data_IF_098555148611
#
_entry.id   IF_098555148611
#
_cell.length_a   1.000
_cell.length_b   1.000
_cell.length_c   1.000
_cell.angle_alpha   90.00
_cell.angle_beta   90.00
_cell.angle_gamma   90.00
#
_symmetry.space_group_name_H-M   'P 1'
#
loop_
_entity.id
_entity.type
_entity.pdbx_description
1 polymer ?
#
# COMPACT_ATOMS: atom_id res chain seq x y z
N UNK A 1 -0.17 -11.06 -19.14
CA UNK A 1 1.25 -11.76 -18.92
C UNK A 1 1.89 -10.77 -20.65
N UNK A 2 3.03 -10.45 -20.67
CA UNK A 2 3.75 -9.48 -21.75
C UNK A 2 5.02 -10.28 -21.31
N UNK A 3 5.59 -10.96 -22.79
CA UNK A 3 6.62 -11.50 -22.55
C UNK A 3 7.70 -10.33 -23.56
N UNK A 4 8.73 -10.05 -23.18
CA UNK A 4 9.65 -9.13 -23.24
C UNK A 4 10.29 -9.52 -25.02
N UNK A 5 9.96 -8.31 -26.08
CA UNK A 5 10.35 -8.63 -26.99
C UNK A 5 11.73 -9.17 -27.47
N UNK A 6 12.55 -8.91 -26.31
CA UNK A 6 14.04 -9.44 -26.41
C UNK A 6 14.40 -10.62 -25.55
N UNK A 7 13.55 -11.23 -25.28
CA UNK A 7 13.73 -12.39 -24.64
C UNK A 7 14.51 -13.04 -24.92
N UNK A 8 14.44 -13.40 -26.54
CA UNK A 8 15.41 -13.98 -27.43
C UNK A 8 16.86 -14.07 -27.40
N UNK A 9 17.21 -12.39 -26.73
CA UNK A 9 18.47 -12.26 -26.99
C UNK A 9 19.29 -12.00 -25.79
N UNK A 10 21.12 -12.31 -26.22
CA UNK A 10 21.81 -12.33 -25.19
C UNK A 10 21.83 -10.52 -24.55
N UNK A 11 21.67 -10.81 -23.37
CA UNK A 11 21.54 -9.80 -22.12
C UNK A 11 23.45 -9.37 -21.45
N UNK A 12 23.54 -7.98 -21.85
CA UNK A 12 24.45 -7.55 -21.27
C UNK A 12 24.75 -7.13 -19.94
N UNK A 13 24.26 -7.60 -19.45
CA UNK A 13 24.26 -7.20 -17.47
C UNK A 13 24.36 -8.54 -16.75
N UNK A 14 24.63 -8.00 -15.36
CA UNK A 14 25.21 -9.54 -14.80
C UNK A 14 23.87 -9.16 -13.20
N UNK A 15 23.05 -10.30 -13.49
CA UNK A 15 21.77 -10.69 -12.52
C UNK A 15 22.60 -10.62 -11.45
N UNK A 16 21.77 -10.30 -10.50
CA UNK A 16 22.58 -10.19 -8.84
C UNK A 16 20.84 -9.96 -8.05
N UNK A 17 21.53 -10.05 -6.71
CA UNK A 17 20.32 -10.35 -5.82
C UNK A 17 20.78 -9.91 -4.25
N UNK A 18 19.97 -9.19 -3.56
CA UNK A 18 20.17 -8.67 -2.53
C UNK A 18 18.82 -9.71 -1.61
N UNK A 19 19.69 -10.54 -0.57
CA UNK A 19 18.23 -11.07 -0.10
C UNK A 19 18.86 -11.55 1.50
N UNK A 20 18.05 -12.17 2.40
CA UNK A 20 17.86 -12.45 3.74
C UNK A 20 18.55 -13.77 3.90
N UNK A 21 19.16 -14.52 3.06
CA UNK A 21 19.18 -15.97 2.94
C UNK A 21 20.39 -16.41 4.30
N UNK A 22 20.07 -16.95 4.90
CA UNK A 22 21.46 -17.71 5.91
C UNK A 22 22.58 -17.63 5.35
N UNK A 23 23.33 -16.60 5.49
CA UNK A 23 24.69 -16.46 5.23
C UNK A 23 25.70 -17.70 5.69
N UNK A 24 25.06 -18.64 6.95
CA UNK A 24 25.84 -19.91 6.98
C UNK A 24 25.94 -20.35 6.12
N UNK A 25 24.54 -20.70 5.01
CA UNK A 25 24.37 -22.17 4.53
C UNK A 25 22.83 -22.86 5.03
N UNK A 26 22.41 -22.27 6.01
CA UNK A 26 21.48 -22.79 6.86
C UNK A 26 20.30 -22.50 6.53
N UNK A 27 18.86 -23.08 6.98
CA UNK A 27 17.52 -22.13 6.88
C UNK A 27 17.03 -20.87 7.28
N UNK A 28 17.92 -20.60 8.50
CA UNK A 28 17.23 -18.97 8.84
C UNK A 28 17.01 -17.99 7.88
N UNK A 29 16.45 -18.36 6.57
CA UNK A 29 16.39 -16.88 5.71
C UNK A 29 15.81 -16.13 5.57
N UNK A 30 15.55 -15.30 6.95
CA UNK A 30 15.08 -13.88 7.11
C UNK A 30 15.80 -12.81 7.98
N UNK A 31 15.73 -11.93 8.06
CA UNK A 31 15.89 -10.80 8.99
C UNK A 31 15.37 -10.63 10.25
N UNK A 32 15.43 -10.34 11.44
CA UNK A 32 14.60 -9.94 12.21
C UNK A 32 14.52 -8.15 12.01
N UNK A 33 13.45 -7.77 12.51
CA UNK A 33 13.80 -6.09 12.52
C UNK A 33 12.84 -5.36 13.74
N UNK A 34 13.51 -5.04 14.86
CA UNK A 34 12.92 -4.78 16.21
C UNK A 34 12.28 -3.47 16.05
N UNK A 35 11.01 -3.38 17.09
CA UNK A 35 10.80 -1.97 17.13
C UNK A 35 11.28 -1.01 16.66
N UNK A 36 10.98 0.37 16.22
CA UNK A 36 11.59 1.43 15.42
C UNK A 36 12.89 1.32 14.61
N UNK A 37 13.24 -0.44 14.68
CA UNK A 37 14.66 -0.43 13.54
C UNK A 37 14.27 -0.30 11.94
N UNK A 38 15.48 0.12 11.65
CA UNK A 38 15.81 0.23 10.09
C UNK A 38 16.52 -0.49 9.75
N UNK A 39 15.98 -1.79 8.53
CA UNK A 39 16.98 -2.56 8.28
C UNK A 39 16.85 -1.98 6.45
N UNK A 40 18.52 -2.13 5.87
CA UNK A 40 18.83 -1.41 4.40
C UNK A 40 18.67 -3.44 3.95
N UNK A 41 18.22 -3.13 3.19
CA UNK A 41 17.75 -4.40 2.31
C UNK A 41 18.46 -4.30 1.20
N UNK A 42 18.87 -3.22 0.69
CA UNK A 42 19.45 -2.92 -0.29
C UNK A 42 20.99 -1.57 -0.71
N UNK A 43 22.01 -1.74 -1.19
CA UNK A 43 22.41 -1.16 -1.00
C UNK A 43 24.21 -1.24 -1.81
N UNK A 44 24.05 -0.83 -2.80
CA UNK A 44 25.07 -0.51 -4.04
C UNK A 44 25.63 0.59 -4.53
N UNK A 45 26.62 0.44 -5.20
CA UNK A 45 27.42 1.74 -5.66
C UNK A 45 27.77 1.89 -7.11
N UNK A 46 26.87 1.08 -7.60
CA UNK A 46 27.34 0.77 -9.07
C UNK A 46 25.68 0.86 -10.14
N UNK A 47 26.24 1.21 -10.91
CA UNK A 47 24.73 1.69 -12.30
C UNK A 47 23.79 -0.04 -12.56
N UNK A 48 22.35 0.17 -12.07
CA UNK A 48 21.71 -0.84 -12.37
C UNK A 48 20.06 -0.41 -12.60
N UNK A 49 19.60 -1.46 -12.94
CA UNK A 49 18.22 -1.60 -12.30
C UNK A 49 17.54 -2.94 -11.76
N UNK A 50 17.01 -2.68 -10.62
CA UNK A 50 15.86 -2.91 -9.57
C UNK A 50 14.80 -4.08 -10.80
N UNK A 51 14.57 -4.90 -10.81
CA UNK A 51 13.50 -5.54 -12.23
C UNK A 51 12.87 -6.40 -11.25
N UNK A 52 12.90 -7.17 -9.77
CA UNK A 52 12.05 -7.67 -9.17
C UNK A 52 12.47 -7.18 -7.59
N UNK A 53 11.19 -7.39 -6.90
CA UNK A 53 11.17 -6.95 -5.29
C UNK A 53 9.75 -8.11 -5.16
N UNK A 54 10.67 -9.08 -4.01
CA UNK A 54 9.92 -9.87 -3.42
C UNK A 54 10.10 -9.85 -2.02
N UNK A 55 8.76 -9.99 -1.30
CA UNK A 55 8.44 -9.67 0.33
C UNK A 55 7.59 -11.03 1.17
N UNK A 56 8.03 -11.37 2.05
CA UNK A 56 6.95 -11.69 3.05
C UNK A 56 7.28 -11.51 4.47
N UNK A 57 6.66 -10.63 5.11
CA UNK A 57 6.26 -9.98 6.76
C UNK A 57 5.73 -11.49 7.54
N UNK A 58 6.46 -11.48 8.34
CA UNK A 58 5.82 -12.41 9.82
C UNK A 58 5.62 -11.26 11.14
N UNK A 59 4.96 -11.08 10.96
CA UNK A 59 4.69 -9.90 12.23
C UNK A 59 2.88 -10.27 13.37
N UNK A 60 2.90 -10.05 14.79
CA UNK A 60 1.98 -10.09 15.06
C UNK A 60 1.13 -8.98 15.55
N UNK A 61 1.71 -7.47 14.72
CA UNK A 61 0.84 -6.64 14.84
C UNK A 61 -0.23 -6.58 13.99
N UNK A 62 -1.64 -6.33 13.55
CA UNK A 62 -2.52 -6.28 12.62
C UNK A 62 -2.73 -5.24 11.97
N UNK A 63 -2.00 -4.50 12.11
CA UNK A 63 -2.03 -3.52 11.09
C UNK A 63 -0.18 -3.34 10.68
N UNK A 64 0.25 -4.05 10.73
CA UNK A 64 1.77 -4.30 10.07
C UNK A 64 2.10 -3.84 9.04
N UNK A 65 1.02 -3.82 7.64
CA UNK A 65 1.18 -3.34 6.28
C UNK A 65 0.98 -1.96 6.42
N UNK A 66 0.15 -1.34 7.28
CA UNK A 66 0.33 0.35 7.44
C UNK A 66 1.54 0.61 8.24
N UNK A 67 2.25 -0.07 9.21
CA UNK A 67 3.13 0.51 10.37
C UNK A 67 4.60 0.03 9.69
N UNK A 68 5.08 -0.79 8.70
CA UNK A 68 6.19 -1.17 8.24
C UNK A 68 6.19 -0.22 6.99
N UNK A 69 7.25 0.69 7.09
CA UNK A 69 7.48 1.56 5.58
C UNK A 69 8.59 1.23 4.47
N UNK A 70 8.35 1.36 3.70
CA UNK A 70 9.80 1.20 2.96
C UNK A 70 9.89 2.23 2.04
N UNK A 71 11.50 2.42 2.23
CA UNK A 71 12.12 3.67 1.35
C UNK A 71 12.96 3.14 0.26
N UNK A 72 13.30 3.96 -0.19
CA UNK A 72 14.51 4.24 -1.46
C UNK A 72 14.71 5.28 -2.12
N UNK A 73 16.31 5.05 -2.21
CA UNK A 73 17.23 6.65 -2.59
C UNK A 73 17.98 6.31 -3.71
N UNK A 74 17.72 7.02 -4.81
CA UNK A 74 18.51 6.95 -5.85
C UNK A 74 20.26 7.65 -6.07
N UNK A 75 20.99 7.55 -6.78
CA UNK A 75 21.46 8.20 -6.84
C UNK A 75 22.97 8.87 -6.22
N UNK A 76 22.77 8.71 -4.88
CA UNK A 76 23.00 9.76 -3.53
C UNK A 76 22.38 10.74 -3.11
N UNK A 77 20.62 10.57 -3.96
CA UNK A 77 19.65 11.37 -2.24
C UNK A 77 19.77 11.98 -1.26
N UNK A 78 19.43 12.46 -0.92
CA UNK A 78 18.80 12.58 0.71
C UNK A 78 17.57 12.48 0.93
N UNK A 79 16.74 12.58 0.09
CA UNK A 79 14.68 12.77 -0.16
C UNK A 79 14.91 11.16 -0.70
N UNK A 80 13.86 10.50 -0.47
CA UNK A 80 13.61 9.36 -0.41
C UNK A 80 12.76 9.31 -2.13
N UNK A 81 13.16 8.91 -3.69
CA UNK A 81 12.13 8.43 -3.89
C UNK A 81 10.95 7.42 -4.29
N UNK A 82 11.26 7.09 -3.19
CA UNK A 82 10.09 6.28 -2.69
C UNK A 82 9.72 6.03 -1.35
N UNK A 83 8.50 6.53 -0.47
CA UNK A 83 8.02 6.42 0.96
C UNK A 83 6.77 5.94 0.88
N UNK A 84 6.47 4.75 1.46
CA UNK A 84 4.97 4.33 1.45
C UNK A 84 5.18 3.48 2.84
N UNK A 85 3.95 3.19 3.15
CA UNK A 85 4.14 1.75 4.07
C UNK A 85 3.85 0.39 2.75
N UNK A 86 4.28 -0.37 3.32
CA UNK A 86 4.75 -1.49 2.34
C UNK A 86 3.49 -2.26 2.16
N UNK A 87 2.53 -1.96 2.67
CA UNK A 87 1.13 -2.65 2.12
C UNK A 87 0.49 -2.35 0.83
N UNK A 88 0.56 -0.59 1.14
CA UNK A 88 -0.11 0.21 0.46
C UNK A 88 0.94 0.68 -1.19
N UNK A 89 2.15 0.17 -1.07
CA UNK A 89 3.15 0.05 -2.07
C UNK A 89 3.11 -1.49 -2.95
N UNK A 90 2.28 -2.43 -2.68
CA UNK A 90 1.66 -3.34 -3.27
C UNK A 90 0.24 -3.48 -3.12
N UNK A 91 -0.38 -2.12 -2.93
CA UNK A 91 -1.54 -2.36 -3.54
C UNK A 91 -2.89 -3.10 -2.39
N UNK A 92 -1.86 -3.06 -1.17
CA UNK A 92 -2.74 -3.63 0.03
C UNK A 92 -3.18 -2.52 1.13
N UNK A 93 -4.43 -1.94 0.77
CA UNK A 93 -4.58 -0.95 1.66
C UNK A 93 -5.10 -1.25 2.89
N UNK A 94 -5.91 -0.25 3.66
CA UNK A 94 -6.20 -0.59 5.24
C UNK A 94 -5.57 -1.70 5.58
N UNK A 95 -4.40 -2.04 5.67
CA UNK A 95 -3.76 -3.09 6.39
C UNK A 95 -4.43 -4.59 6.08
N UNK A 96 -4.83 -4.65 4.95
CA UNK A 96 -5.53 -5.66 4.48
C UNK A 96 -4.67 -6.34 3.12
N UNK A 97 -4.51 -7.71 3.12
CA UNK A 97 -3.80 -8.31 1.99
C UNK A 97 -4.87 -9.41 1.40
N UNK A 98 -4.91 -9.47 -0.14
CA UNK A 98 -5.40 -10.50 -0.67
C UNK A 98 -4.77 -10.70 -1.73
N UNK A 99 -5.15 -11.78 -2.40
CA UNK A 99 -4.67 -12.32 -3.31
C UNK A 99 -5.05 -11.80 -4.65
N UNK A 100 -4.40 -10.73 -5.52
CA UNK A 100 -4.47 -9.92 -6.81
C UNK A 100 -3.42 -9.94 -7.65
N UNK A 101 -3.45 -9.67 -9.10
CA UNK A 101 -2.38 -9.46 -9.88
C UNK A 101 -2.96 -8.36 -10.99
N UNK A 102 -1.75 -7.28 -11.19
CA UNK A 102 -1.57 -6.67 -12.09
C UNK A 102 -0.29 -6.58 -13.11
N UNK A 103 -0.01 -5.86 -13.74
CA UNK A 103 1.08 -5.61 -15.00
C UNK A 103 2.27 -5.24 -13.95
N UNK A 104 1.92 -4.48 -13.22
CA UNK A 104 3.34 -3.95 -12.12
C UNK A 104 3.52 -5.20 -11.27
N UNK A 105 2.52 -5.91 -10.58
CA UNK A 105 2.93 -6.56 -9.00
C UNK A 105 1.83 -7.67 -8.85
N UNK A 106 2.00 -8.36 -8.10
CA UNK A 106 1.40 -9.61 -7.98
C UNK A 106 1.18 -9.89 -5.92
N UNK A 107 0.22 -10.55 -6.01
CA UNK A 107 -0.10 -10.44 -4.54
C UNK A 107 -0.26 -11.80 -4.00
N UNK A 108 -0.12 -12.75 -3.63
CA UNK A 108 -0.36 -14.53 -2.82
C UNK A 108 -0.50 -14.47 -1.86
N UNK A 109 -1.73 -14.29 -1.18
CA UNK A 109 -2.25 -14.41 -0.03
C UNK A 109 -2.43 -15.39 0.72
N UNK A 110 -3.11 -15.60 1.97
CA UNK A 110 -4.41 -16.87 2.33
C UNK A 110 -5.54 -16.00 2.41
N UNK A 111 -6.43 -16.64 2.91
CA UNK A 111 -7.83 -15.73 3.38
C UNK A 111 -7.87 -15.78 5.43
N UNK A 112 -6.58 -15.25 5.38
CA UNK A 112 -6.66 -14.53 6.79
C UNK A 112 -7.38 -13.65 7.20
N UNK A 113 -7.68 -13.22 8.29
CA UNK A 113 -8.34 -12.57 9.18
C UNK A 113 -8.23 -10.77 8.61
N UNK A 114 -6.90 -10.73 7.80
CA UNK A 114 -6.65 -8.87 7.46
C UNK A 114 -5.75 -9.82 6.27
N UNK A 115 -5.75 -10.52 5.72
CA UNK A 115 -4.81 -11.20 5.01
C UNK A 115 -3.61 -12.35 5.16
N UNK A 116 -3.29 -13.16 5.40
CA UNK A 116 -2.17 -13.44 6.41
C UNK A 116 -0.99 -14.95 5.14
N UNK A 117 0.35 -15.05 5.61
CA UNK A 117 0.90 -15.62 4.59
C UNK A 117 1.13 -14.94 3.54
N UNK A 118 0.90 -13.92 3.59
CA UNK A 118 1.55 -13.36 1.93
C UNK A 118 2.93 -12.91 1.52
N UNK A 119 2.60 -13.24 0.24
CA UNK A 119 3.85 -12.74 -0.64
C UNK A 119 3.34 -11.52 -1.42
N UNK A 120 4.34 -10.51 -1.42
CA UNK A 120 4.39 -9.51 -2.12
C UNK A 120 5.86 -9.09 -3.32
N UNK A 121 4.86 -9.48 -4.71
CA UNK A 121 5.65 -9.02 -5.69
C UNK A 121 5.21 -7.67 -6.37
N UNK A 122 6.77 -7.33 -7.02
CA UNK A 122 6.32 -6.23 -7.82
C UNK A 122 7.75 -6.10 -8.62
N UNK A 123 7.35 -5.49 -10.39
CA UNK A 123 8.38 -5.78 -11.30
C UNK A 123 8.48 -4.68 -12.16
N UNK A 124 7.87 -3.26 -11.57
CA UNK A 124 8.42 -2.04 -12.50
C UNK A 124 10.22 -2.01 -12.62
N UNK A 125 10.53 -1.66 -13.46
CA UNK A 125 11.89 -1.10 -12.98
C UNK A 125 12.26 0.08 -12.51
N UNK A 126 13.24 -0.18 -11.66
CA UNK A 126 14.00 1.12 -10.84
C UNK A 126 15.19 1.04 -11.44
N UNK A 127 15.77 2.14 -12.24
CA UNK A 127 17.03 2.14 -12.75
C UNK A 127 17.48 3.31 -11.76
N UNK A 128 19.15 3.05 -11.72
CA UNK A 128 19.53 3.69 -10.98
C UNK A 128 21.45 3.99 -11.78
N UNK A 129 21.79 5.05 -11.64
CA UNK A 129 23.43 5.39 -12.16
C UNK A 129 24.32 5.26 -11.27
N UNK A 130 24.23 5.70 -10.35
CA UNK A 130 25.55 5.66 -9.23
C UNK A 130 24.81 5.28 -8.02
N UNK A 131 24.71 4.46 -7.95
CA UNK A 131 23.98 3.49 -6.58
C UNK A 131 22.67 3.70 -6.26
N UNK A 132 21.93 2.62 -5.24
CA UNK A 132 20.68 2.76 -4.75
C UNK A 132 21.05 2.24 -3.06
N UNK A 133 19.93 2.76 -2.63
CA UNK A 133 19.67 2.45 -1.01
C UNK A 133 17.93 1.79 -1.17
N UNK A 134 17.97 1.19 -0.65
CA UNK A 134 16.36 0.55 0.13
C UNK A 134 16.22 -0.14 1.38
N UNK A 135 15.27 1.00 2.28
CA UNK A 135 15.20 0.22 3.54
C UNK A 135 13.67 -0.35 3.76
N UNK A 136 13.44 -0.78 5.06
CA UNK A 136 12.79 -1.16 5.27
C UNK A 136 12.89 -1.02 6.95
N UNK A 137 11.71 0.31 7.57
CA UNK A 137 11.40 0.30 8.93
C UNK A 137 10.38 0.15 9.48
N UNK A 138 10.60 -1.08 10.76
CA UNK A 138 9.39 -1.56 11.41
C UNK A 138 9.12 -0.50 12.54
N UNK A 139 7.93 0.29 12.00
CA UNK A 139 7.10 1.33 13.48
C UNK A 139 5.86 0.88 14.06
N UNK A 140 6.05 -0.06 14.05
CA UNK A 140 4.88 -1.04 15.04
C UNK A 140 6.13 -1.20 16.40
N UNK A 141 4.93 -1.62 17.46
CA UNK A 141 5.38 -2.02 18.55
C UNK A 141 6.11 -3.55 19.07
N UNK A 142 5.94 -4.07 17.79
CA UNK A 142 6.17 -5.47 18.06
C UNK A 142 7.51 -6.25 17.04
N UNK A 143 8.47 -7.18 17.44
CA UNK A 143 9.45 -7.51 16.39
C UNK A 143 8.70 -8.24 15.33
N UNK A 144 9.31 -8.30 14.41
CA UNK A 144 9.09 -8.29 12.82
C UNK A 144 10.14 -9.33 11.76
N UNK A 145 9.71 -10.02 11.59
CA UNK A 145 10.78 -11.05 10.64
C UNK A 145 10.68 -10.61 9.28
N UNK A 146 11.49 -10.72 8.31
CA UNK A 146 11.43 -10.13 6.91
C UNK A 146 11.77 -10.95 5.97
N UNK A 147 11.52 -11.61 5.03
CA UNK A 147 12.02 -12.47 4.51
C UNK A 147 11.61 -11.71 3.28
N UNK A 148 13.17 -11.30 1.76
CA UNK A 148 12.98 -10.44 1.05
C UNK A 148 13.94 -11.11 -0.07
N UNK A 149 13.38 -10.77 -1.60
CA UNK A 149 14.31 -10.72 -2.40
C UNK A 149 14.38 -9.50 -3.24
N UNK A 150 15.83 -8.72 -3.19
CA UNK A 150 15.90 -7.17 -4.08
C UNK A 150 16.48 -7.99 -5.43
N UNK A 151 15.83 -8.43 -6.66
CA UNK A 151 16.62 -9.03 -7.87
C UNK A 151 16.82 -7.43 -9.05
N UNK A 152 18.30 -7.94 -9.16
CA UNK A 152 18.53 -6.38 -10.25
C UNK A 152 19.63 -6.54 -10.97
N UNK A 153 19.73 -6.21 -11.96
CA UNK A 153 21.02 -5.82 -12.88
C UNK A 153 21.48 -4.96 -13.09
N UNK A 154 23.34 -5.45 -12.86
CA UNK A 154 24.20 -4.93 -12.17
C UNK A 154 24.60 -4.37 -13.78
N UNK A 155 24.56 -3.26 -14.10
CA UNK A 155 25.25 -2.47 -15.72
C UNK A 155 26.55 -1.75 -15.39
N UNK A 156 27.36 -1.53 -16.75
CA UNK A 156 28.04 -0.45 -16.50
C UNK A 156 27.71 0.98 -16.61
N UNK A 157 26.87 1.08 -17.29
CA UNK A 157 26.16 2.44 -17.01
C UNK A 157 24.53 2.07 -17.69
N UNK A 158 23.60 2.88 -17.03
CA UNK A 158 22.47 2.82 -17.79
C UNK A 158 22.34 4.06 -19.44
N UNK A 159 21.18 3.62 -19.93
CA UNK A 159 20.73 4.68 -20.84
C UNK A 159 20.92 6.24 -20.46
N UNK A 160 21.42 7.05 -21.45
CA UNK A 160 21.07 8.69 -21.11
C UNK A 160 19.55 8.69 -21.15
N UNK A 161 19.10 9.65 -20.23
CA UNK A 161 17.42 10.07 -19.71
C UNK A 161 16.44 8.97 -19.26
N UNK A 162 17.36 8.23 -18.90
CA UNK A 162 16.45 7.09 -17.71
C UNK A 162 15.96 7.80 -16.66
N UNK A 163 14.48 7.89 -16.44
CA UNK A 163 14.32 8.58 -15.46
C UNK A 163 14.18 7.44 -14.10
N UNK A 164 13.93 7.69 -12.98
CA UNK A 164 14.19 7.21 -11.48
C UNK A 164 12.62 6.81 -11.16
N UNK A 165 12.12 6.06 -11.04
CA UNK A 165 10.87 5.14 -10.33
C UNK A 165 10.87 5.54 -9.00
N UNK A 166 9.58 6.64 -8.64
CA UNK A 166 8.94 6.78 -7.64
C UNK A 166 7.69 6.33 -6.59
N UNK A 167 7.18 6.72 -5.98
CA UNK A 167 6.52 5.95 -5.55
C UNK A 167 6.36 7.13 -3.87
N UNK A 168 5.06 7.66 -3.79
CA UNK A 168 4.41 8.30 -2.51
C UNK A 168 2.98 7.36 -2.07
N UNK A 169 2.78 7.78 -0.81
CA UNK A 169 1.57 7.65 -0.30
C UNK A 169 1.15 8.91 0.66
N UNK A 170 0.08 9.25 0.52
CA UNK A 170 -0.92 10.29 0.94
C UNK A 170 -2.21 9.60 1.34
N UNK A 171 -2.78 10.40 2.36
CA UNK A 171 -3.98 10.47 3.16
C UNK A 171 -4.95 11.44 3.34
N UNK A 172 -6.22 11.46 3.47
CA UNK A 172 -6.72 12.86 3.55
C UNK A 172 -8.23 12.19 4.58
N UNK A 173 -7.83 11.74 6.04
CA UNK A 173 -8.84 11.52 6.88
C UNK A 173 -9.63 12.08 8.13
N UNK A 174 -10.82 12.54 8.00
CA UNK A 174 -11.56 12.55 6.48
C UNK A 174 -11.23 13.21 5.96
N UNK A 175 -11.40 13.51 4.65
CA UNK A 175 -11.63 14.30 3.58
C UNK A 175 -12.46 15.79 3.91
N UNK A 176 -12.18 16.49 3.58
CA UNK A 176 -13.03 17.76 3.75
C UNK A 176 -13.81 17.84 2.69
N UNK A 177 -15.08 17.12 3.62
CA UNK A 177 -16.66 17.33 2.28
C UNK A 177 -17.09 18.66 2.17
N UNK A 178 -17.80 19.18 1.59
CA UNK A 178 -18.73 20.51 1.23
C UNK A 178 -20.26 19.72 0.85
N UNK A 179 -21.11 20.50 1.49
CA UNK A 179 -22.58 20.74 1.71
C UNK A 179 -22.83 22.02 0.60
N UNK A 180 -23.38 22.52 -0.12
CA UNK A 180 -24.24 23.95 -0.69
C UNK A 180 -24.82 24.16 0.95
N UNK A 181 -25.37 25.55 0.30
CA UNK A 181 -26.03 25.77 2.03
C UNK A 181 -27.51 25.95 1.22
N UNK A 182 -28.40 25.22 1.97
CA UNK A 182 -29.99 24.90 1.62
C UNK A 182 -30.20 23.28 0.96
N UNK A 183 -29.20 22.56 1.16
CA UNK A 183 -29.11 21.59 0.72
C UNK A 183 -28.69 20.20 1.89
N UNK A 184 -29.73 18.91 1.74
CA UNK A 184 -29.26 18.15 2.68
C UNK A 184 -29.39 16.96 1.92
N UNK A 185 -28.94 16.13 3.03
CA UNK A 185 -27.63 14.63 2.44
C UNK A 185 -29.25 13.87 1.35
N UNK A 186 -30.44 13.97 1.28
CA UNK A 186 -31.70 13.73 0.69
C UNK A 186 -31.71 14.24 -1.03
N UNK A 187 -31.21 15.38 -1.08
CA UNK A 187 -31.24 16.11 -2.47
C UNK A 187 -30.78 16.23 -3.39
N UNK A 188 -29.91 14.64 -3.88
CA UNK A 188 -29.08 14.15 -4.19
C UNK A 188 -28.86 14.68 -5.99
N UNK A 189 -30.24 14.50 -6.39
CA UNK A 189 -30.52 14.89 -8.17
C UNK A 189 -30.04 16.36 -8.56
N UNK A 190 -30.95 17.06 -7.29
CA UNK A 190 -31.05 18.79 -7.06
C UNK A 190 -29.35 19.45 -6.95
N UNK A 191 -28.89 18.66 -6.10
CA UNK A 191 -27.67 18.62 -5.21
C UNK A 191 -26.20 18.51 -6.54
N UNK A 192 -26.21 17.48 -7.63
CA UNK A 192 -25.78 17.57 -8.96
C UNK A 192 -26.01 18.59 -9.86
N UNK A 193 -27.15 18.84 -10.57
CA UNK A 193 -27.37 20.11 -11.44
C UNK A 193 -26.69 21.61 -10.46
N UNK A 194 -26.57 21.50 -9.19
CA UNK A 194 -26.31 23.21 -9.10
C UNK A 194 -25.02 23.15 -9.13
N UNK A 195 -24.33 21.70 -7.77
CA UNK A 195 -23.10 22.26 -7.28
C UNK A 195 -21.95 21.85 -8.69
N UNK A 196 -20.95 22.76 -8.61
CA UNK A 196 -20.09 22.85 -9.54
C UNK A 196 -18.50 22.75 -8.97
N UNK A 197 -17.29 21.74 -9.45
CA UNK A 197 -16.34 21.49 -9.60
C UNK A 197 -15.38 22.35 -10.24
N UNK A 198 -15.12 23.77 -10.28
CA UNK A 198 -14.74 24.71 -11.33
C UNK A 198 -13.12 25.39 -11.27
N UNK A 199 -12.48 24.32 -10.42
CA UNK A 199 -10.97 24.85 -10.15
C UNK A 199 -10.21 23.50 -9.52
N UNK A 200 -11.17 22.07 -9.28
CA UNK A 200 -9.73 21.00 -8.47
C UNK A 200 -9.05 21.59 -7.59
N UNK A 201 -9.17 22.34 -6.71
CA UNK A 201 -8.40 23.10 -5.86
C UNK A 201 -8.72 22.05 -4.63
N UNK A 202 -9.75 21.78 -3.95
CA UNK A 202 -9.71 21.24 -3.16
C UNK A 202 -10.44 19.17 -2.91
N UNK A 203 -10.03 19.08 -4.55
CA UNK A 203 -9.91 17.52 -4.79
C UNK A 203 -8.66 16.61 -4.12
N UNK A 204 -9.11 15.57 -3.41
CA UNK A 204 -7.88 14.40 -2.66
C UNK A 204 -6.86 14.60 -3.68
N UNK A 205 -5.68 15.03 -3.29
CA UNK A 205 -4.53 14.60 -4.52
C UNK A 205 -3.84 13.27 -3.92
N UNK A 206 -3.56 13.22 -5.45
CA UNK A 206 -2.87 11.40 -5.81
C UNK A 206 -0.94 11.93 -5.57
N UNK A 207 -1.13 12.98 -6.38
CA UNK A 207 0.15 12.72 -6.75
C UNK A 207 0.58 14.70 -7.04
N UNK A 208 1.62 14.84 -6.69
CA UNK A 208 1.96 16.40 -6.70
C UNK A 208 3.88 15.97 -7.20
N UNK A 209 3.85 16.36 -8.63
CA UNK A 209 5.81 16.76 -8.94
C UNK A 209 5.95 17.73 -9.63
N UNK A 210 7.55 17.66 -9.44
CA UNK A 210 8.07 18.97 -10.91
C UNK A 210 9.04 18.56 -10.91
N UNK A 211 9.11 18.72 -12.50
CA UNK A 211 10.33 18.19 -12.94
C UNK A 211 9.96 17.53 -14.66
N UNK A 212 10.72 16.86 -15.12
CA UNK A 212 10.64 15.59 -16.43
C UNK A 212 10.00 14.68 -16.37
N UNK A 213 8.95 14.03 -16.43
CA UNK A 213 9.07 12.60 -16.22
C UNK A 213 7.33 12.13 -16.62
N UNK A 214 6.53 11.07 -16.19
CA UNK A 214 5.38 10.68 -16.43
C UNK A 214 4.65 9.94 -15.36
N UNK A 215 3.74 9.98 -15.34
CA UNK A 215 2.84 9.32 -14.32
C UNK A 215 2.65 8.15 -15.30
N UNK A 216 2.75 6.98 -14.66
CA UNK A 216 2.45 5.44 -14.52
C UNK A 216 0.84 5.01 -13.51
N UNK A 217 0.29 5.65 -12.90
CA UNK A 217 -0.52 4.96 -11.95
C UNK A 217 -0.80 4.88 -11.00
N UNK A 218 -1.99 4.56 -9.69
CA UNK A 218 -1.72 4.67 -8.46
C UNK A 218 -3.14 3.80 -8.19
N UNK A 219 -2.99 3.14 -6.90
CA UNK A 219 -3.69 2.72 -6.05
C UNK A 219 -4.63 3.83 -5.37
N UNK A 220 -5.37 3.54 -5.22
CA UNK A 220 -6.77 4.55 -4.22
C UNK A 220 -7.47 3.78 -3.29
N UNK A 221 -7.30 3.82 -1.78
CA UNK A 221 -8.28 3.04 -0.98
C UNK A 221 -8.82 4.12 -0.38
N UNK A 222 -10.30 3.50 -0.16
CA UNK A 222 -11.55 4.32 0.35
C UNK A 222 -11.97 3.51 1.46
N UNK A 223 -12.37 4.11 2.61
CA UNK A 223 -12.91 3.54 3.52
C UNK A 223 -14.37 4.55 3.60
N UNK A 224 -15.64 4.25 3.18
CA UNK A 224 -17.14 5.30 3.00
C UNK A 224 -17.67 4.87 4.17
N UNK A 225 -17.29 5.54 5.13
CA UNK A 225 -17.61 5.99 6.37
C UNK A 225 -18.94 7.63 6.45
N UNK A 226 -19.37 8.16 4.67
CA UNK A 226 -19.68 9.29 4.96
C UNK A 226 -21.43 8.89 4.38
N UNK A 227 -22.15 7.52 4.47
CA UNK A 227 -23.09 6.78 3.82
C UNK A 227 -23.99 7.45 3.48
N UNK A 228 -24.64 8.46 4.62
CA UNK A 228 -25.68 9.08 4.49
C UNK A 228 -26.38 9.88 3.46
N UNK A 229 -25.67 9.75 2.37
CA UNK A 229 -25.76 10.87 1.49
C UNK A 229 -27.06 10.13 0.57
N UNK A 230 -26.83 9.27 0.70
CA UNK A 230 -27.60 7.70 -0.67
C UNK A 230 -27.27 8.09 -1.80
N UNK A 231 -25.66 8.48 -2.13
CA UNK A 231 -25.07 8.76 -3.22
C UNK A 231 -23.98 7.98 -2.94
N UNK A 232 -23.76 6.92 -4.38
CA UNK A 232 -22.45 6.41 -4.31
C UNK A 232 -21.07 7.24 -4.26
N UNK A 233 -20.69 6.63 -3.51
CA UNK A 233 -18.79 7.34 -3.28
C UNK A 233 -18.44 7.70 -4.45
N UNK A 234 -18.08 7.32 -5.51
CA UNK A 234 -17.48 7.40 -6.42
C UNK A 234 -17.87 7.99 -8.05
N UNK A 235 -18.94 8.73 -7.62
CA UNK A 235 -19.18 9.75 -8.41
C UNK A 235 -18.32 11.32 -8.36
N UNK A 236 -16.69 10.91 -7.92
CA UNK A 236 -15.91 12.34 -7.84
C UNK A 236 -15.09 12.01 -9.16
N UNK A 237 -14.85 13.15 -10.06
CA UNK A 237 -14.20 12.84 -11.56
C UNK A 237 -12.81 12.94 -11.22
N UNK A 238 -11.40 12.55 -11.91
CA UNK A 238 -10.06 12.16 -11.68
C UNK A 238 -10.08 13.75 -12.35
N UNK A 239 -8.71 15.01 -11.97
CA UNK A 239 -8.55 16.10 -12.81
C UNK A 239 -7.26 15.66 -13.01
N UNK A 240 -6.58 15.82 -14.01
CA UNK A 240 -5.22 15.65 -14.13
C UNK A 240 -4.90 16.74 -14.69
N UNK A 241 -4.18 17.87 -14.13
CA UNK A 241 -3.21 19.11 -14.62
C UNK A 241 -1.63 19.36 -14.98
N UNK A 242 -1.08 19.26 -15.60
CA UNK A 242 0.22 18.96 -16.77
C UNK A 242 0.16 20.42 -17.33
N UNK A 243 1.74 20.35 -16.56
CA UNK A 243 2.54 21.54 -17.03
C UNK A 243 2.21 22.98 -16.85
N UNK A 244 1.63 23.33 -15.57
CA UNK A 244 0.66 24.45 -15.31
C UNK A 244 -1.12 24.82 -15.73
N UNK A 245 -1.30 23.50 -16.74
CA UNK A 245 -2.74 24.01 -17.14
C UNK A 245 -3.27 24.72 -16.29
N UNK A 246 -4.88 25.41 -16.95
CA UNK A 246 -5.53 26.00 -15.95
C UNK A 246 -6.95 24.92 -15.99
N UNK A 247 -8.22 25.42 -15.41
CA UNK A 247 -9.18 24.92 -15.58
C UNK A 247 -9.60 24.87 -16.72
N UNK A 248 -10.69 23.99 -16.94
CA UNK A 248 -10.70 22.64 -16.68
C UNK A 248 -9.31 21.62 -17.39
N UNK A 249 -8.85 20.69 -16.89
CA UNK A 249 -7.37 20.58 -17.52
C UNK A 249 -7.60 19.35 -18.41
N UNK A 250 -6.41 19.06 -19.56
CA UNK A 250 -6.86 18.26 -20.64
C UNK A 250 -7.57 16.46 -20.47
N UNK A 251 -6.91 16.69 -19.16
CA UNK A 251 -7.40 15.10 -18.65
C UNK A 251 -8.47 15.49 -17.49
N UNK A 252 -9.81 15.50 -17.96
CA UNK A 252 -10.67 15.55 -16.93
C UNK A 252 -11.67 14.33 -16.95
N UNK A 253 -12.07 13.43 -15.73
CA UNK A 253 -13.03 12.17 -15.81
C UNK A 253 -14.36 12.15 -15.74
N UNK A 254 -14.65 11.44 -15.31
CA UNK A 254 -16.62 11.22 -15.37
C UNK A 254 -16.71 10.49 -14.19
N UNK A 255 -16.82 9.79 -13.10
CA UNK A 255 -15.96 9.35 -11.78
C UNK A 255 -15.12 8.40 -12.00
N UNK A 256 -15.29 8.62 -10.51
CA UNK A 256 -13.78 7.68 -9.91
C UNK A 256 -14.14 6.11 -10.47
N UNK A 257 -14.98 5.11 -10.51
CA UNK A 257 -15.28 4.28 -11.16
C UNK A 257 -14.59 4.04 -12.31
N UNK A 258 -15.17 4.99 -13.50
CA UNK A 258 -14.62 4.99 -14.68
C UNK A 258 -13.07 5.55 -14.83
N UNK A 259 -13.10 6.39 -14.16
CA UNK A 259 -11.46 5.90 -13.63
C UNK A 259 -10.45 5.25 -13.64
N UNK A 260 -10.99 4.09 -12.77
CA UNK A 260 -11.07 2.69 -12.92
C UNK A 260 -11.14 1.59 -13.63
N UNK A 261 -11.54 2.25 -14.69
CA UNK A 261 -12.10 1.37 -15.71
C UNK A 261 -13.55 0.52 -15.29
N UNK A 262 -13.88 0.78 -14.34
CA UNK A 262 -15.08 0.36 -14.27
C UNK A 262 -16.55 0.86 -14.75
N UNK A 263 -17.81 0.28 -14.01
CA UNK A 263 -18.76 1.56 -14.55
C UNK A 263 -20.22 0.96 -13.90
N UNK A 264 -20.86 1.99 -13.67
CA UNK A 264 -22.13 1.91 -12.61
C UNK A 264 -21.49 0.87 -11.58
N UNK A 265 -20.58 1.69 -10.22
CA UNK A 265 -20.26 1.34 -9.42
C UNK A 265 -18.98 0.15 -9.40
N UNK A 266 -18.08 -0.46 -8.43
CA UNK A 266 -16.88 -0.70 -7.84
C UNK A 266 -17.32 -2.39 -8.66
N UNK A 267 -16.68 -3.06 -9.04
CA UNK A 267 -17.04 -4.52 -9.10
C UNK A 267 -15.68 -5.11 -8.76
N UNK A 268 -15.89 -6.16 -8.03
CA UNK A 268 -14.44 -7.42 -7.35
C UNK A 268 -14.18 -8.42 -8.30
N UNK A 269 -13.39 -7.30 -9.27
CA UNK A 269 -12.63 -7.99 -10.28
C UNK A 269 -11.08 -7.09 -10.29
N UNK A 270 -9.79 -7.99 -10.45
CA UNK A 270 -8.68 -7.67 -11.14
C UNK A 270 -7.84 -7.77 -12.16
N UNK A 271 -8.33 -6.70 -12.40
CA UNK A 271 -7.63 -6.83 -14.05
C UNK A 271 -5.86 -6.15 -14.36
N UNK A 272 -5.52 -6.50 -15.47
CA UNK A 272 -3.89 -6.40 -15.72
C UNK A 272 -3.94 -4.73 -15.43
N UNK A 273 -4.81 -4.19 -15.85
CA UNK A 273 -4.39 -2.11 -16.04
C UNK A 273 -4.99 -1.74 -15.01
N UNK A 274 -6.19 -2.32 -14.98
CA UNK A 274 -6.74 -1.61 -13.59
C UNK A 274 -7.90 -2.66 -12.89
N UNK A 275 -8.47 -2.68 -11.77
CA UNK A 275 -9.71 -2.87 -10.83
C UNK A 275 -9.00 -2.80 -9.65
N UNK A 276 -9.52 -4.16 -8.45
CA UNK A 276 -9.78 -4.10 -7.01
C UNK A 276 -8.82 -4.93 -6.56
N UNK A 277 -8.16 -4.67 -5.46
CA UNK A 277 -7.06 -5.41 -4.98
C UNK A 277 -7.66 -6.14 -3.63
N UNK A 278 -8.38 -4.80 -3.08
CA UNK A 278 -9.93 -5.29 -2.40
C UNK A 278 -10.99 -4.24 -2.83
N UNK A 279 -12.03 -5.48 -2.71
CA UNK A 279 -13.24 -5.43 -2.96
C UNK A 279 -13.91 -4.60 -1.82
N UNK A 280 -14.67 -3.70 -1.44
CA UNK A 280 -16.44 -3.72 -1.12
C UNK A 280 -17.17 -4.44 -0.37
N UNK A 281 -17.77 -4.69 0.53
CA UNK A 281 -18.86 -5.52 1.16
C UNK A 281 -19.38 -5.04 1.91
N UNK A 282 -20.67 -5.30 2.30
CA UNK A 282 -21.81 -4.80 3.32
C UNK A 282 -21.19 -5.08 4.84
N UNK A 283 -20.08 -5.93 5.13
CA UNK A 283 -19.43 -6.06 6.32
C UNK A 283 -18.31 -4.83 6.51
N UNK A 284 -17.02 -4.70 5.55
CA UNK A 284 -16.58 -3.77 5.34
C UNK A 284 -16.27 -2.76 4.32
N UNK A 285 -16.67 -1.47 4.44
CA UNK A 285 -17.01 -0.85 3.41
C UNK A 285 -15.59 0.19 3.05
N UNK A 286 -14.69 -1.07 2.99
CA UNK A 286 -13.20 -0.15 2.39
C UNK A 286 -13.23 -1.13 0.87
N UNK A 287 -12.46 -0.45 0.38
CA UNK A 287 -11.97 -1.22 -0.87
C UNK A 287 -10.62 -0.35 -1.07
N UNK A 288 -9.63 -0.92 -2.36
CA UNK A 288 -8.41 -0.64 -2.73
C UNK A 288 -8.71 -1.14 -4.24
N UNK A 289 -8.94 0.17 -5.16
CA UNK A 289 -9.00 0.21 -6.60
C UNK A 289 -7.45 0.51 -6.76
N UNK A 290 -7.12 0.21 -8.29
CA UNK A 290 -6.16 0.48 -9.00
C UNK A 290 -6.45 1.06 -10.40
N UNK A 291 -4.89 1.98 -10.97
CA UNK A 291 -5.36 1.61 -12.65
C UNK A 291 -3.53 1.73 -12.59
N UNK A 292 -3.23 1.26 -13.79
CA UNK A 292 -1.68 1.68 -14.39
C UNK A 292 -1.77 2.03 -15.36
N UNK A 293 -1.37 3.33 -15.70
CA UNK A 293 -1.00 3.43 -17.39
C UNK A 293 0.27 3.42 -17.78
N UNK A 294 0.49 2.01 -18.39
CA UNK A 294 1.79 1.66 -18.46
C UNK A 294 1.60 1.47 -20.05
N UNK A 295 0.57 1.57 -20.59
CA UNK A 295 0.33 1.81 -21.88
C UNK A 295 -0.30 3.02 -22.76
N UNK A 296 -0.67 3.91 -21.73
CA UNK A 296 -1.11 5.47 -21.80
C UNK A 296 -0.32 6.32 -20.72
N UNK A 297 1.12 6.33 -20.44
CA UNK A 297 1.55 7.33 -19.45
C UNK A 297 1.34 8.91 -19.61
N UNK A 298 0.93 9.37 -18.63
CA UNK A 298 0.75 10.95 -18.56
C UNK A 298 1.98 11.82 -18.23
N UNK A 299 2.93 11.99 -19.45
CA UNK A 299 3.69 12.74 -19.53
C UNK A 299 3.87 14.17 -18.98
N UNK A 300 4.78 14.85 -18.24
CA UNK A 300 4.64 16.20 -17.85
C UNK A 300 6.19 16.85 -18.52
N UNK A 301 6.91 17.97 -18.23
CA UNK A 301 8.13 18.57 -18.60
C UNK A 301 8.19 19.27 -17.41
N UNK A 302 7.92 20.14 -17.11
CA UNK A 302 7.26 21.09 -15.60
C UNK A 302 6.93 20.65 -14.48
N UNK A 303 5.71 20.18 -14.53
CA UNK A 303 4.61 19.49 -13.23
C UNK A 303 3.68 19.19 -13.34
N UNK A 304 3.22 17.98 -12.75
CA UNK A 304 2.01 17.19 -12.58
C UNK A 304 1.09 17.38 -11.83
N UNK A 305 -0.26 17.59 -11.20
CA UNK A 305 -0.76 17.44 -10.09
C UNK A 305 -2.11 16.04 -10.52
N UNK A 306 -2.52 15.36 -10.08
CA UNK A 306 -3.38 14.31 -10.34
C UNK A 306 -4.29 14.39 -9.13
N UNK A 307 -5.41 14.96 -9.32
CA UNK A 307 -6.35 14.86 -8.25
C UNK A 307 -7.60 14.10 -8.56
N UNK A 308 -8.26 13.58 -7.35
CA UNK A 308 -10.04 13.32 -7.59
C UNK A 308 -10.77 13.61 -6.56
N UNK A 309 -12.12 14.00 -7.31
CA UNK A 309 -13.15 14.59 -6.54
C UNK A 309 -13.47 13.16 -5.23
N UNK A 310 -13.88 13.79 -4.34
CA UNK A 310 -14.37 13.05 -2.84
C UNK A 310 -15.93 13.10 -2.83
N UNK A 311 -16.38 12.65 -4.25
CA UNK A 311 -17.56 12.28 -4.28
C UNK A 311 -18.12 13.58 -5.14
N UNK A 312 -19.30 13.52 -6.06
CA UNK A 312 -19.60 14.78 -6.88
C UNK A 312 -19.03 16.87 -6.26
N UNK A 313 -18.74 17.30 -6.76
CA UNK A 313 -17.86 18.67 -5.90
C UNK A 313 -17.51 18.87 -4.48
N UNK A 314 -16.70 17.32 -4.11
CA UNK A 314 -16.40 16.90 -3.17
C UNK A 314 -16.97 17.05 -1.80
N UNK A 315 -18.22 16.72 -1.91
CA UNK A 315 -19.19 16.41 -0.75
C UNK A 315 -19.07 15.25 -0.17
N UNK A 316 -18.68 14.65 -0.01
CA UNK A 316 -18.71 13.51 0.91
C UNK A 316 -17.06 13.33 1.63
N UNK A 317 -17.17 13.28 2.97
CA UNK A 317 -16.00 13.49 4.04
C UNK A 317 -15.67 11.84 4.08
N UNK A 318 -14.96 11.05 3.63
CA UNK A 318 -14.65 9.78 3.55
C UNK A 318 -13.33 9.96 3.97
N UNK A 319 -12.18 8.52 4.19
CA UNK A 319 -11.14 8.59 4.04
C UNK A 319 -11.03 7.97 2.92
N UNK A 320 -9.28 8.67 1.99
CA UNK A 320 -9.04 8.53 1.24
C UNK A 320 -7.53 8.19 1.44
N UNK A 321 -7.08 7.02 0.87
CA UNK A 321 -5.27 7.06 0.79
C UNK A 321 -5.35 6.52 -0.32
N UNK A 322 -3.86 6.81 -0.70
CA UNK A 322 -3.49 6.29 -2.26
C UNK A 322 -1.76 6.38 -2.10
N UNK A 323 -1.37 5.51 -3.33
CA UNK A 323 -0.02 4.98 -3.71
C UNK A 323 -0.17 5.48 -5.03
N UNK A 324 0.85 6.69 -5.45
CA UNK A 324 0.83 7.46 -6.74
C UNK A 324 2.58 6.67 -7.28
N UNK A 325 2.32 6.34 -8.27
CA UNK A 325 3.30 5.57 -8.95
C UNK A 325 4.07 6.56 -10.00
N UNK A 326 5.47 6.85 -10.14
CA UNK A 326 5.61 7.41 -11.76
C UNK A 326 7.05 7.09 -11.82
N UNK A 327 7.66 7.68 -13.18
CA UNK A 327 9.42 8.22 -12.94
C UNK A 327 9.34 9.63 -13.23
N UNK A 328 10.43 10.25 -12.93
CA UNK A 328 10.95 11.36 -13.41
C UNK A 328 12.53 11.39 -13.31
N UNK A 329 13.18 12.72 -13.72
CA UNK A 329 14.45 12.93 -13.56
C UNK A 329 15.05 13.39 -12.20
N UNK A 330 15.98 13.24 -11.89
CA UNK A 330 16.45 13.91 -10.74
C UNK A 330 17.11 15.14 -10.76
N UNK A 331 17.58 15.99 -9.71
CA UNK A 331 16.11 15.65 -8.70
C UNK A 331 15.03 16.03 -8.50
N UNK A 332 14.05 15.29 -7.60
CA UNK A 332 12.64 15.32 -7.67
C UNK A 332 12.71 16.80 -6.22
N UNK A 333 11.42 17.46 -6.41
CA UNK A 333 10.63 18.05 -5.06
C UNK A 333 10.84 17.13 -4.31
N UNK A 334 11.19 17.48 -2.83
CA UNK A 334 11.31 16.50 -1.45
C UNK A 334 9.40 15.85 -1.40
N UNK A 335 9.51 15.03 -0.85
CA UNK A 335 8.12 15.00 -0.20
C UNK A 335 7.59 15.58 1.05
N UNK A 336 5.91 15.75 1.11
CA UNK A 336 5.83 15.95 2.23
C UNK A 336 6.32 15.03 3.61
N UNK A 337 6.45 15.73 4.86
CA UNK A 337 6.53 14.81 5.84
C UNK A 337 6.06 13.30 5.85
N UNK A 338 6.72 12.57 6.17
CA UNK A 338 5.91 11.55 6.03
C UNK A 338 5.16 11.42 7.41
N UNK A 339 4.04 10.90 7.11
CA UNK A 339 2.64 10.79 8.38
C UNK A 339 3.45 9.84 9.56
N UNK A 340 2.64 10.65 10.87
CA UNK A 340 2.58 9.22 12.14
C UNK A 340 2.05 7.85 11.93
N UNK A 341 2.29 7.10 13.21
CA UNK A 341 2.20 6.23 12.78
C UNK A 341 0.23 5.83 13.12
N UNK A 342 -0.03 6.76 13.81
CA UNK A 342 -1.26 7.26 14.25
C UNK A 342 -2.21 7.51 13.22
N UNK A 343 -1.72 8.44 11.73
CA UNK A 343 -1.80 9.12 11.34
C UNK A 343 -2.65 7.96 9.78
N UNK A 344 -1.29 6.89 9.97
CA UNK A 344 -1.64 5.78 8.70
C UNK A 344 -2.40 4.83 9.22
N UNK A 345 -2.96 4.68 10.36
CA UNK A 345 -3.40 3.48 10.62
C UNK A 345 -5.34 3.71 10.09
N UNK A 346 -5.34 2.41 9.33
CA UNK A 346 -6.93 2.24 8.82
C UNK A 346 -7.69 2.67 10.33
N UNK A 347 -9.31 3.09 10.17
CA UNK A 347 -10.28 2.84 10.91
C UNK A 347 -10.43 1.31 10.80
N UNK A 348 -10.27 1.00 12.43
CA UNK A 348 -11.14 -0.23 12.91
C UNK A 348 -12.77 -1.08 12.16
N UNK A 349 -12.15 -2.43 12.22
CA UNK A 349 -13.68 -2.63 11.74
C UNK A 349 -14.49 -2.67 12.66
N UNK A 350 -15.56 -2.92 12.18
CA UNK A 350 -17.47 -2.93 12.67
C UNK A 350 -16.81 -3.89 13.95
N UNK A 351 -17.30 -3.55 15.12
CA UNK A 351 -16.93 -3.72 16.16
C UNK A 351 -15.79 -4.29 17.11
N UNK A 352 -14.96 -3.44 16.15
CA UNK A 352 -13.43 -3.72 16.52
C UNK A 352 -12.81 -2.11 17.28
N UNK A 353 -11.92 -2.36 18.21
CA UNK A 353 -10.66 -1.13 18.41
C UNK A 353 -9.86 -1.27 18.75
N UNK A 354 -8.58 -0.55 18.83
CA UNK A 354 -7.50 -0.99 18.95
C UNK A 354 -7.14 -1.17 20.30
N UNK A 355 -7.39 -1.24 20.89
CA UNK A 355 -7.24 -1.48 22.38
C UNK A 355 -7.36 -3.01 22.44
N UNK A 356 -8.62 -3.31 22.04
CA UNK A 356 -8.96 -5.32 21.79
C UNK A 356 -7.86 -5.52 21.29
N UNK A 357 -7.38 -5.36 20.18
CA UNK A 357 -5.97 -5.60 18.83
C UNK A 357 -4.82 -5.68 19.65
N UNK A 358 -4.77 -4.19 20.32
CA UNK A 358 -3.16 -4.73 21.21
C UNK A 358 -3.56 -5.46 22.52
N UNK A 359 -4.78 -5.67 22.72
CA UNK A 359 -4.94 -6.65 23.90
C UNK A 359 -4.47 -8.26 23.72
N UNK A 360 -5.20 -8.18 22.19
CA UNK A 360 -4.82 -9.64 21.64
C UNK A 360 -3.61 -9.84 21.03
N UNK A 361 -2.75 -8.43 20.75
CA UNK A 361 -1.30 -9.15 20.36
C UNK A 361 -0.41 -9.43 21.28
N UNK A 362 -0.75 -8.13 22.46
CA UNK A 362 0.13 -8.77 23.89
C UNK A 362 -0.12 -10.29 24.44
N UNK A 363 -1.57 -11.09 24.50
CA UNK A 363 -1.83 -12.03 24.57
C UNK A 363 -0.95 -13.14 23.69
N UNK A 364 -0.70 -13.02 22.46
CA UNK A 364 -0.49 -13.90 21.61
C UNK A 364 1.29 -13.66 21.87
N UNK A 365 1.68 -12.38 21.89
CA UNK A 365 3.35 -12.54 22.60
C UNK A 365 3.70 -13.23 23.54
N UNK A 366 2.53 -13.11 24.53
CA UNK A 366 3.20 -13.80 25.60
C UNK A 366 2.74 -15.30 25.66
N UNK A 367 2.12 -16.06 24.75
CA UNK A 367 1.68 -16.87 24.10
C UNK A 367 2.69 -18.27 23.64
N UNK A 368 3.73 -17.13 22.10
CA UNK A 368 4.51 -17.53 21.66
C UNK A 368 6.03 -17.62 22.72
N UNK A 369 6.12 -16.66 23.97
CA UNK A 369 6.99 -17.08 24.64
C UNK A 369 7.01 -18.13 25.26
N UNK A 370 6.00 -18.93 25.19
CA UNK A 370 5.87 -20.06 26.02
C UNK A 370 5.93 -21.26 24.62
N UNK A 371 5.48 -21.27 23.69
CA UNK A 371 5.67 -21.99 22.62
C UNK A 371 6.68 -22.10 22.69
N UNK A 372 7.82 -21.42 22.24
CA UNK A 372 9.40 -21.75 22.40
C UNK A 372 9.96 -22.69 23.64
N UNK A 373 9.32 -22.88 24.54
CA UNK A 373 9.59 -23.99 25.63
C UNK A 373 9.00 -25.20 25.38
N UNK A 374 7.79 -25.06 24.73
CA UNK A 374 6.59 -25.95 24.91
C UNK A 374 6.24 -26.45 23.54
N UNK A 375 6.62 -27.73 23.10
CA UNK A 375 6.45 -27.80 22.01
C UNK A 375 4.58 -27.72 21.47
N UNK A 376 4.27 -28.71 22.25
CA UNK A 376 2.50 -28.90 22.02
C UNK A 376 1.70 -27.60 22.25
N UNK A 377 2.12 -26.25 22.57
CA UNK A 377 2.09 -24.91 22.59
C UNK A 377 1.41 -24.34 21.22
N UNK A 378 1.97 -24.48 20.32
CA UNK A 378 1.89 -24.14 18.92
C UNK A 378 0.65 -24.73 18.38
N UNK A 379 0.64 -25.53 18.46
CA UNK A 379 -1.15 -25.97 17.96
C UNK A 379 -2.06 -25.28 18.32
N UNK A 380 -2.03 -24.89 19.75
CA UNK A 380 -3.12 -24.21 20.17
C UNK A 380 -2.92 -22.80 20.17
N UNK A 381 -1.51 -22.24 19.45
CA UNK A 381 -1.51 -20.97 18.84
C UNK A 381 -2.25 -20.95 17.07
N UNK A 382 -2.08 -22.37 16.86
CA UNK A 382 -2.55 -22.04 15.10
C UNK A 382 -4.72 -21.62 15.55
N UNK A 383 -5.15 -22.51 16.49
CA UNK A 383 -6.46 -22.66 16.76
C UNK A 383 -6.59 -21.23 17.31
N UNK A 384 -6.00 -20.40 17.75
CA UNK A 384 -6.46 -18.91 18.10
C UNK A 384 -6.36 -18.11 16.96
N UNK A 385 -5.58 -18.55 16.18
CA UNK A 385 -5.39 -17.85 14.45
C UNK A 385 -6.12 -18.08 13.81
N UNK A 386 -6.86 -19.45 14.31
CA UNK A 386 -7.97 -20.04 13.07
C UNK A 386 -9.21 -19.25 13.59
N UNK A 387 -8.81 -19.09 15.11
CA UNK A 387 -10.62 -18.33 15.85
C UNK A 387 -10.39 -16.81 15.31
N UNK A 388 -9.22 -16.57 15.35
CA UNK A 388 -9.39 -15.04 14.55
C UNK A 388 -10.00 -14.56 13.13
N UNK A 389 -9.84 -15.49 12.40
CA UNK A 389 -10.18 -15.54 11.30
C UNK A 389 -11.48 -15.83 10.88
N UNK A 390 -12.59 -16.60 11.69
CA UNK A 390 -13.63 -16.82 12.00
C UNK A 390 -14.72 -16.20 12.73
N UNK A 391 -14.04 -15.43 13.85
CA UNK A 391 -14.65 -14.92 14.73
C UNK A 391 -14.39 -13.64 15.34
N UNK A 392 -13.39 -12.90 14.71
CA UNK A 392 -12.40 -11.39 15.49
C UNK A 392 -11.37 -11.32 15.80
N UNK A 393 -11.33 -10.13 16.45
CA UNK A 393 -10.27 -10.00 17.67
C UNK A 393 -10.75 -10.50 19.23
N UNK A 394 -12.46 -10.30 18.96
CA UNK A 394 -12.86 -10.67 20.20
C UNK A 394 -13.12 -12.49 20.72
N UNK A 395 -13.23 -12.73 20.08
CA UNK A 395 -13.95 -14.83 19.79
C UNK A 395 -12.07 -14.84 20.08
N UNK A 396 -11.04 -14.15 19.41
CA UNK A 396 -9.34 -14.49 19.56
C UNK A 396 -9.15 -14.06 20.97
N UNK A 397 -9.69 -13.17 21.53
CA UNK A 397 -8.82 -12.91 22.66
C UNK A 397 -9.67 -13.99 23.71
N UNK A 398 -11.04 -14.03 23.72
CA UNK A 398 -11.35 -15.22 24.68
C UNK A 398 -10.63 -16.94 24.84
N UNK A 399 -10.19 -17.36 23.38
CA UNK A 399 -9.24 -18.41 23.21
C UNK A 399 -8.19 -18.16 24.33
N UNK A 400 -7.36 -16.95 23.83
CA UNK A 400 -5.74 -16.49 24.18
C UNK A 400 -5.64 -16.81 25.48
N UNK A 401 -7.02 -15.97 26.37
CA UNK A 401 -6.77 -15.99 27.38
C UNK A 401 -6.96 -17.05 28.31
N UNK A 402 -8.12 -17.77 27.97
CA UNK A 402 -8.30 -18.96 28.06
C UNK A 402 -6.65 -20.26 28.63
N UNK A 403 -6.08 -19.74 27.19
CA UNK A 403 -4.93 -20.36 27.00
C UNK A 403 -3.61 -20.10 27.78
N UNK A 404 -3.66 -18.99 27.90
CA UNK A 404 -2.70 -18.32 28.97
C UNK A 404 -2.45 -18.76 29.95
N UNK A 405 -3.93 -19.02 30.78
CA UNK A 405 -4.35 -19.14 32.09
C UNK A 405 -3.44 -20.83 32.23
N UNK A 406 -3.96 -21.68 30.93
CA UNK A 406 -3.55 -22.90 30.85
C UNK A 406 -2.24 -23.28 31.13
N UNK A 407 -1.29 -21.79 30.07
CA UNK A 407 0.08 -22.03 30.20
C UNK A 407 0.91 -21.98 31.35
N UNK A 408 -0.04 -20.80 32.22
CA UNK A 408 0.55 -20.86 33.68
C UNK A 408 0.66 -21.44 34.92
N UNK A 409 -0.36 -22.55 34.82
CA UNK A 409 -0.71 -23.52 35.42
C UNK A 409 0.59 -25.04 35.03
N UNK A 410 0.55 -24.78 33.53
CA UNK A 410 2.23 -25.78 33.59
C UNK A 410 2.83 -25.40 33.75
N UNK A 411 3.41 -24.18 33.84
CA UNK A 411 4.43 -23.55 34.15
C UNK A 411 4.73 -23.82 35.74
N UNK A 412 3.81 -23.32 36.87
CA UNK A 412 3.79 -23.82 38.39
C UNK A 412 4.27 -25.17 38.59
N UNK A 413 3.61 -26.08 37.50
CA UNK A 413 3.58 -27.73 38.10
C UNK A 413 5.04 -28.35 37.49
N UNK A 414 6.17 -27.48 36.82
CA UNK A 414 7.42 -27.64 36.90
C UNK A 414 8.37 -27.23 37.16
#
# INVERSE_FOLDING_TARGET
MFIPEDISQLKNYKAKRSCSYDRTGGNRDSDIIQPGETLNIFNVKTAGKIVHIWFTINSKDLNYLRKVTLRAYWDGEKNPSIECPVGDFFGSGHAIANSYENMAMNMIGGKGFRGDLTAFNFYLPMPFSDGAIMEVSNDSSVVMTLYYYVDYQEMETIPENTARFHAQWRRENPCKGRILEGYSKGDTLKFFDEAKNTSGEDNYTILEAKGVGHYVGCNLSVDNIDRDFNVWWGEGDDMIFVDDEAYPPALHGTGSEDYFCHAWGMHNHAGLHAGLSIAETEERHKLTAYRLHLADPVPFEKNIRVTIEHGHDNHQSNDYASTAYWYQMEPHMPFPSYPSVEERLPRPEKGEDFELEEKYVALMLKIDSYAAFYPNFWVEAEVITATLHKGGVKSAIIEAEKFAKKAEKYREML
#
